data_IF_631375511756
#
_entry.id   IF_631375511756
#
_cell.length_a   1.000
_cell.length_b   1.000
_cell.length_c   1.000
_cell.angle_alpha   90.00
_cell.angle_beta   90.00
_cell.angle_gamma   90.00
#
_symmetry.space_group_name_H-M   'P 1'
#
loop_
_entity.id
_entity.type
_entity.pdbx_description
1 polymer ?
#
# COMPACT_ATOMS: atom_id res chain seq x y z
N UNK A 1 -5.30 -7.14 -26.89
CA UNK A 1 -4.63 -5.66 -26.90
C UNK A 1 -4.41 -4.64 -27.42
N UNK A 2 -4.67 -4.50 -28.87
CA UNK A 2 -4.79 -3.54 -29.91
C UNK A 2 -4.23 -2.24 -29.64
N UNK A 3 -4.94 -1.30 -28.37
CA UNK A 3 -4.66 -0.31 -28.24
C UNK A 3 -3.53 0.32 -27.38
N UNK A 4 -2.70 -0.87 -26.84
CA UNK A 4 -1.62 -0.61 -26.40
C UNK A 4 -0.47 -1.71 -27.03
N UNK A 5 1.11 -1.09 -27.03
CA UNK A 5 2.24 -1.98 -27.04
C UNK A 5 3.12 -1.98 -25.96
N UNK A 6 3.25 -3.17 -25.14
CA UNK A 6 3.90 -3.47 -24.19
C UNK A 6 5.92 -3.05 -24.84
N UNK A 7 6.47 -2.31 -24.28
CA UNK A 7 7.85 -2.07 -24.70
C UNK A 7 8.81 -3.12 -23.74
N UNK A 8 8.59 -2.64 -22.25
CA UNK A 8 9.87 -4.00 -21.65
C UNK A 8 8.93 -4.04 -20.20
N UNK A 9 9.46 -5.27 -19.48
CA UNK A 9 9.21 -5.29 -18.41
C UNK A 9 9.91 -4.47 -16.83
N UNK A 10 9.07 -3.95 -16.17
CA UNK A 10 9.94 -2.51 -14.78
C UNK A 10 9.46 -3.35 -13.90
N UNK A 11 8.54 -4.67 -13.43
CA UNK A 11 8.55 -5.56 -12.66
C UNK A 11 7.78 -6.13 -12.45
N UNK A 12 7.86 -7.27 -11.25
CA UNK A 12 7.23 -8.60 -10.85
C UNK A 12 6.25 -7.66 -9.67
N UNK A 13 4.93 -7.97 -9.49
CA UNK A 13 4.05 -7.89 -8.79
C UNK A 13 3.57 -9.54 -8.09
N UNK A 14 3.33 -9.44 -7.01
CA UNK A 14 2.64 -10.51 -6.35
C UNK A 14 1.97 -11.70 -7.21
N UNK A 15 0.84 -10.64 -7.93
CA UNK A 15 0.11 -11.24 -9.15
C UNK A 15 0.13 -11.52 -10.59
N UNK A 16 1.48 -10.79 -11.02
CA UNK A 16 1.81 -10.82 -12.46
C UNK A 16 3.41 -10.10 -12.47
N UNK A 17 3.34 -10.06 -13.79
CA UNK A 17 4.24 -9.07 -14.07
C UNK A 17 3.55 -7.79 -14.70
N UNK A 18 4.61 -6.80 -14.55
CA UNK A 18 4.16 -5.35 -14.78
C UNK A 18 5.25 -4.65 -16.09
N UNK A 19 4.20 -3.92 -16.91
CA UNK A 19 5.24 -3.52 -17.96
C UNK A 19 5.43 -1.89 -18.87
N UNK A 20 6.45 -1.38 -18.81
CA UNK A 20 5.86 -0.24 -19.41
C UNK A 20 5.69 -0.72 -20.73
N UNK A 21 4.26 0.49 -21.24
CA UNK A 21 3.76 0.01 -21.90
C UNK A 21 3.51 1.70 -22.69
N UNK A 22 2.63 1.99 -24.49
CA UNK A 22 2.65 2.66 -25.01
C UNK A 22 0.90 2.71 -25.43
N UNK A 23 0.37 3.86 -25.59
CA UNK A 23 -0.98 3.88 -26.19
C UNK A 23 -0.61 4.08 -27.36
N UNK A 24 -0.98 3.23 -29.08
CA UNK A 24 -0.85 3.23 -30.09
C UNK A 24 -1.07 4.43 -30.96
N UNK A 25 -2.52 5.17 -30.05
CA UNK A 25 -3.00 6.36 -30.79
C UNK A 25 -2.36 7.42 -30.80
N UNK A 26 -2.22 7.39 -28.95
CA UNK A 26 -1.79 9.08 -28.80
C UNK A 26 -0.05 8.97 -28.35
N UNK A 27 0.47 8.16 -28.27
CA UNK A 27 1.74 8.12 -27.97
C UNK A 27 2.02 7.78 -26.16
N UNK A 28 0.69 7.93 -25.88
CA UNK A 28 1.11 8.24 -24.34
C UNK A 28 1.93 7.07 -23.64
N UNK A 29 2.91 6.98 -22.26
CA UNK A 29 3.59 5.94 -21.88
C UNK A 29 2.24 5.72 -20.75
N UNK A 30 2.29 4.75 -20.38
CA UNK A 30 1.72 3.69 -19.46
C UNK A 30 2.37 2.50 -18.35
N UNK A 31 1.69 2.08 -17.68
CA UNK A 31 1.82 1.09 -16.96
C UNK A 31 1.03 -0.21 -17.28
N UNK A 32 1.02 -1.52 -17.64
CA UNK A 32 0.55 -2.31 -17.82
C UNK A 32 0.90 -3.61 -17.26
N UNK A 33 -0.08 -3.92 -15.90
CA UNK A 33 -0.08 -4.98 -15.20
C UNK A 33 -0.34 -6.10 -16.43
N UNK A 34 -0.09 -7.78 -16.10
CA UNK A 34 -0.50 -8.72 -16.85
C UNK A 34 -1.03 -9.84 -15.56
N UNK A 35 -1.61 -10.82 -15.48
CA UNK A 35 -1.95 -11.82 -14.55
C UNK A 35 -2.55 -13.14 -15.77
N UNK A 36 -1.58 -14.19 -15.02
CA UNK A 36 -1.97 -15.38 -16.30
C UNK A 36 -3.19 -16.10 -15.86
N UNK A 37 -4.34 -16.38 -17.04
CA UNK A 37 -5.79 -16.43 -16.67
C UNK A 37 -5.53 -18.51 -16.09
N UNK A 38 -4.57 -18.92 -16.41
CA UNK A 38 -4.32 -20.31 -15.71
C UNK A 38 -4.23 -20.80 -14.22
N UNK A 39 -3.41 -19.36 -13.97
CA UNK A 39 -3.24 -19.24 -12.32
C UNK A 39 -4.77 -19.36 -11.73
N UNK A 40 -5.93 -19.36 -12.49
CA UNK A 40 -7.56 -19.21 -12.25
C UNK A 40 -7.55 -18.18 -10.74
N UNK A 41 -6.94 -17.06 -10.15
CA UNK A 41 -7.07 -16.97 -9.07
C UNK A 41 -7.95 -15.74 -8.97
N UNK A 42 -8.34 -14.97 -10.25
CA UNK A 42 -8.90 -13.66 -10.88
C UNK A 42 -8.67 -12.50 -10.10
N UNK A 43 -7.58 -12.51 -9.35
CA UNK A 43 -6.97 -11.12 -8.80
C UNK A 43 -6.68 -9.80 -9.32
N UNK A 44 -6.75 -10.03 -10.59
CA UNK A 44 -6.65 -8.46 -11.47
C UNK A 44 -7.60 -8.44 -11.48
N UNK A 45 -8.50 -9.00 -12.04
CA UNK A 45 -10.39 -9.14 -12.03
C UNK A 45 -10.53 -8.07 -10.88
N UNK A 46 -10.32 -8.10 -9.28
CA UNK A 46 -11.05 -8.60 -8.31
C UNK A 46 -9.87 -6.89 -8.14
N UNK A 47 -9.00 -6.74 -8.55
CA UNK A 47 -8.26 -5.64 -8.33
C UNK A 47 -8.80 -4.35 -9.09
N UNK A 48 -9.29 -4.67 -10.54
CA UNK A 48 -9.48 -3.99 -11.22
C UNK A 48 -10.96 -3.03 -10.39
N UNK A 49 -11.73 -3.99 -10.14
CA UNK A 49 -12.63 -3.52 -9.13
C UNK A 49 -12.97 -2.30 -8.14
N UNK A 50 -11.83 -2.62 -7.35
CA UNK A 50 -11.32 -1.85 -6.04
C UNK A 50 -10.99 -0.20 -6.86
N UNK A 51 -9.87 -0.36 -7.87
CA UNK A 51 -9.38 0.93 -8.44
C UNK A 51 -11.36 1.58 -9.11
N UNK A 52 -12.08 0.67 -9.89
CA UNK A 52 -13.09 1.49 -10.17
C UNK A 52 -13.87 1.92 -9.25
N UNK A 53 -14.28 0.96 -7.90
CA UNK A 53 -14.64 1.81 -6.89
C UNK A 53 -14.18 2.98 -6.27
N UNK A 54 -12.69 3.01 -6.42
CA UNK A 54 -12.41 4.28 -5.68
C UNK A 54 -11.86 5.20 -6.70
N UNK A 55 -12.42 5.40 -7.97
CA UNK A 55 -12.27 6.17 -9.12
C UNK A 55 -12.34 7.88 -8.13
N UNK A 56 -11.81 8.64 -8.15
CA UNK A 56 -11.98 10.02 -7.84
C UNK A 56 -11.24 9.61 -6.93
N UNK A 57 -10.66 9.19 -5.75
CA UNK A 57 -9.95 8.89 -4.71
C UNK A 57 -8.76 9.59 -5.40
N UNK A 58 -8.46 11.04 -4.58
CA UNK A 58 -7.13 11.67 -4.71
C UNK A 58 -5.63 10.57 -4.20
N UNK A 59 -4.83 9.85 -4.92
CA UNK A 59 -3.83 9.29 -5.08
C UNK A 59 -4.00 7.94 -5.52
N UNK A 60 -5.38 7.58 -5.93
CA UNK A 60 -5.24 6.56 -6.18
C UNK A 60 -5.09 6.67 -7.83
N UNK A 61 -4.36 5.97 -8.42
CA UNK A 61 -4.28 5.65 -10.22
C UNK A 61 -6.22 5.64 -11.03
N UNK A 62 -5.98 5.92 -12.34
CA UNK A 62 -7.16 5.98 -12.56
C UNK A 62 -7.04 4.79 -13.72
N UNK A 63 -7.46 3.70 -13.95
CA UNK A 63 -7.85 2.44 -14.79
C UNK A 63 -8.38 3.31 -16.02
N UNK A 64 -7.14 3.42 -16.89
CA UNK A 64 -7.52 3.51 -18.43
C UNK A 64 -7.92 2.21 -19.72
N UNK A 65 -7.78 1.27 -19.08
CA UNK A 65 -8.24 0.16 -19.97
C UNK A 65 -7.75 -1.47 -19.00
N UNK A 66 -9.53 -2.17 -19.40
CA UNK A 66 -9.17 -3.61 -18.71
C UNK A 66 -9.31 -4.13 -19.74
N UNK A 67 -8.79 -5.63 -19.92
CA UNK A 67 -9.20 -6.34 -20.59
C UNK A 67 -8.49 -7.87 -20.69
N UNK A 68 -8.55 -8.65 -21.65
CA UNK A 68 -7.99 -10.20 -21.46
C UNK A 68 -7.37 -10.55 -22.94
N UNK A 69 -6.56 -11.37 -23.12
CA UNK A 69 -6.73 -12.29 -24.26
C UNK A 69 -7.01 -13.68 -23.62
N UNK A 70 -6.06 -14.78 -25.00
CA UNK A 70 -6.12 -16.14 -24.26
C UNK A 70 -5.61 -16.58 -23.38
N UNK A 71 -4.29 -15.83 -22.89
CA UNK A 71 -3.67 -16.10 -22.17
C UNK A 71 -3.35 -15.10 -20.87
N UNK A 72 -4.01 -13.92 -20.72
CA UNK A 72 -3.48 -13.04 -20.25
C UNK A 72 -4.93 -12.35 -19.70
N UNK A 73 -5.58 -11.40 -18.49
CA UNK A 73 -5.77 -10.27 -17.83
C UNK A 73 -4.69 -9.19 -17.95
N UNK A 74 -5.03 -7.79 -18.33
CA UNK A 74 -4.36 -6.63 -18.10
C UNK A 74 -5.24 -5.59 -17.76
N UNK A 75 -4.53 -5.22 -17.08
CA UNK A 75 -4.86 -3.80 -16.48
C UNK A 75 -3.83 -2.60 -16.91
N UNK A 76 -4.19 -1.31 -17.77
CA UNK A 76 -3.20 -0.41 -17.62
C UNK A 76 -3.64 0.69 -17.20
N UNK A 77 -2.62 1.55 -16.25
CA UNK A 77 -2.60 2.87 -15.38
C UNK A 77 -1.88 3.63 -16.03
N UNK A 78 -1.83 4.96 -15.74
CA UNK A 78 -1.16 6.18 -15.98
C UNK A 78 0.85 5.47 -15.54
N UNK A 79 1.59 5.92 -16.24
CA UNK A 79 3.04 5.04 -15.84
C UNK A 79 2.80 7.04 -14.87
N UNK A 80 3.94 5.95 -13.59
CA UNK A 80 4.06 6.95 -12.83
C UNK A 80 5.25 7.00 -12.38
N UNK A 81 5.95 7.78 -10.94
CA UNK A 81 7.35 7.86 -10.93
C UNK A 81 7.84 6.90 -10.05
N UNK A 82 8.88 6.92 -9.21
CA UNK A 82 9.12 6.24 -8.48
C UNK A 82 9.11 5.61 -7.37
N UNK A 83 9.01 4.63 -6.79
CA UNK A 83 8.43 3.94 -5.34
C UNK A 83 9.16 4.74 -4.38
N UNK A 84 8.65 4.71 -2.92
CA UNK A 84 9.47 5.51 -1.86
C UNK A 84 10.30 4.69 -1.49
N UNK A 85 10.30 3.44 -1.92
CA UNK A 85 11.69 2.57 -1.52
C UNK A 85 12.46 2.78 -2.64
N UNK A 86 13.11 3.14 -3.92
CA UNK A 86 13.33 3.45 -4.78
C UNK A 86 13.92 4.78 -4.81
N UNK A 87 13.25 6.13 -3.97
CA UNK A 87 13.13 7.37 -4.07
C UNK A 87 14.45 7.33 -2.76
N UNK A 88 14.03 6.31 -1.67
CA UNK A 88 14.93 6.67 0.01
C UNK A 88 16.13 5.51 -0.73
N UNK A 89 16.52 4.23 -0.80
CA UNK A 89 17.45 3.94 -1.59
C UNK A 89 18.60 4.30 -2.36
N UNK A 90 18.20 5.43 -3.38
CA UNK A 90 19.04 6.03 -4.14
C UNK A 90 18.92 8.00 -3.87
N UNK A 91 18.66 8.08 -2.46
CA UNK A 91 18.88 8.93 -1.46
C UNK A 91 18.47 10.10 -2.68
N UNK A 92 17.17 10.23 -3.37
CA UNK A 92 16.52 11.20 -4.34
C UNK A 92 15.17 11.86 -3.56
N UNK A 93 14.96 11.55 -2.23
CA UNK A 93 13.84 12.27 -1.36
C UNK A 93 14.87 12.97 -0.10
N UNK A 94 14.56 14.51 0.21
CA UNK A 94 14.95 15.45 0.72
C UNK A 94 14.56 14.77 2.13
N UNK A 95 15.23 15.31 3.58
CA UNK A 95 14.37 15.32 4.89
C UNK A 95 13.32 16.11 4.47
N UNK A 96 12.74 17.29 4.15
CA UNK A 96 11.83 18.14 4.17
C UNK A 96 10.77 17.84 3.46
N UNK A 97 11.16 16.58 2.39
CA UNK A 97 9.98 16.53 1.44
C UNK A 97 9.48 15.50 2.10
N UNK A 98 10.06 14.04 3.12
CA UNK A 98 9.12 13.27 3.98
C UNK A 98 7.84 13.84 4.79
N UNK A 99 8.25 14.70 5.39
CA UNK A 99 6.92 14.77 6.12
C UNK A 99 5.96 15.26 5.55
N UNK A 100 5.65 16.11 4.32
CA UNK A 100 4.91 16.28 2.99
C UNK A 100 4.26 14.93 2.74
N UNK A 101 4.69 14.19 2.37
CA UNK A 101 4.97 12.76 1.81
C UNK A 101 3.75 11.45 2.23
N UNK A 102 4.19 11.96 3.71
CA UNK A 102 3.76 11.01 5.04
C UNK A 102 2.27 11.64 5.21
N UNK A 103 2.21 13.08 5.17
CA UNK A 103 0.96 13.77 5.27
C UNK A 103 -0.27 13.18 4.27
N UNK A 104 1.00 13.18 2.77
CA UNK A 104 -0.23 12.55 1.29
C UNK A 104 -0.64 11.22 1.91
N UNK A 105 0.19 10.06 2.44
CA UNK A 105 0.00 9.05 2.61
C UNK A 105 -1.47 9.20 3.41
N UNK A 106 -0.95 9.84 4.63
CA UNK A 106 -2.37 10.03 5.40
C UNK A 106 -3.55 9.62 5.40
N UNK A 107 -3.69 11.22 4.30
CA UNK A 107 -4.86 11.28 3.29
C UNK A 107 -5.04 10.41 2.49
N UNK A 108 -4.57 9.78 1.90
CA UNK A 108 -4.70 8.89 0.62
C UNK A 108 -5.96 7.54 1.61
N UNK A 109 -4.69 6.95 2.55
CA UNK A 109 -5.13 5.90 3.44
C UNK A 109 -6.63 5.87 3.91
N UNK A 110 -7.18 7.26 4.47
CA UNK A 110 -8.03 7.74 5.15
C UNK A 110 -9.22 7.71 4.10
N UNK A 111 -9.02 8.54 2.97
CA UNK A 111 -9.94 8.47 1.87
C UNK A 111 -10.11 7.06 1.63
N UNK A 112 -9.45 6.34 1.39
CA UNK A 112 -9.78 4.47 0.92
C UNK A 112 -10.78 4.19 2.51
N UNK A 113 -10.75 4.22 3.59
CA UNK A 113 -10.80 3.72 4.77
C UNK A 113 -12.58 4.31 4.91
N UNK A 114 -12.46 5.78 4.22
CA UNK A 114 -13.73 6.60 4.34
C UNK A 114 -14.97 5.99 3.36
N UNK A 115 -14.14 4.77 2.46
CA UNK A 115 -15.19 4.01 1.61
C UNK A 115 -15.38 2.92 2.17
N UNK A 116 -14.51 2.39 3.44
CA UNK A 116 -15.34 1.08 3.73
C UNK A 116 -14.27 0.13 3.54
N UNK A 117 -13.10 0.44 2.77
CA UNK A 117 -11.98 -0.45 2.23
C UNK A 117 -10.55 -0.56 2.94
N UNK A 118 -9.85 -1.49 3.55
CA UNK A 118 -8.45 -1.41 4.07
C UNK A 118 -7.59 -2.03 3.28
N UNK A 119 -6.64 -1.36 2.77
CA UNK A 119 -5.27 -2.06 1.70
C UNK A 119 -4.42 -3.28 2.20
N UNK A 120 -4.05 -3.42 2.97
CA UNK A 120 -3.85 -4.22 3.97
C UNK A 120 -2.12 -4.99 3.42
N UNK A 121 -1.63 -4.61 2.34
CA UNK A 121 -0.12 -4.07 2.31
C UNK A 121 0.18 -2.55 1.75
N UNK A 122 0.42 -1.68 2.84
CA UNK A 122 0.84 -0.36 3.14
C UNK A 122 2.21 -0.97 3.25
N UNK A 123 3.34 -0.74 2.26
CA UNK A 123 4.79 -0.89 2.07
C UNK A 123 5.30 0.32 0.80
N UNK A 124 6.56 1.09 1.37
CA UNK A 124 7.44 1.72 0.51
C UNK A 124 7.34 1.58 -1.04
N UNK A 125 7.27 0.31 -1.35
CA UNK A 125 6.82 -0.28 -2.89
C UNK A 125 5.97 0.05 -3.48
N UNK A 126 4.97 0.24 -2.65
CA UNK A 126 3.13 0.44 -3.02
C UNK A 126 2.99 1.94 -3.17
N UNK A 127 3.80 3.13 -2.80
CA UNK A 127 4.28 4.21 -2.81
C UNK A 127 4.62 4.98 -4.09
N UNK A 128 3.92 5.25 -5.51
CA UNK A 128 4.57 6.07 -6.10
C UNK A 128 4.96 7.74 -6.10
N UNK A 129 5.66 8.18 -6.29
CA UNK A 129 5.69 9.53 -6.16
C UNK A 129 6.10 10.38 -7.58
N UNK A 130 5.04 11.11 -7.90
CA UNK A 130 5.29 11.91 -9.57
C UNK A 130 4.37 12.96 -9.53
N UNK A 131 5.13 14.49 -10.04
CA UNK A 131 5.02 15.45 -10.20
C UNK A 131 4.48 16.59 -8.70
N UNK A 132 4.89 16.17 -7.73
CA UNK A 132 4.72 16.26 -6.51
C UNK A 132 3.78 16.05 -5.81
N UNK A 133 2.95 14.63 -6.25
CA UNK A 133 1.85 13.90 -5.67
C UNK A 133 2.51 12.43 -5.34
N UNK A 134 2.05 12.16 -4.29
CA UNK A 134 1.52 10.38 -4.09
C UNK A 134 0.85 9.80 -4.36
N UNK A 135 0.87 8.53 -4.88
CA UNK A 135 -0.07 7.83 -5.25
C UNK A 135 0.02 6.31 -4.55
N UNK A 136 -0.81 5.68 -4.48
CA UNK A 136 -0.97 4.20 -3.38
C UNK A 136 -1.34 3.40 -4.60
N UNK A 137 -0.89 2.23 -5.07
CA UNK A 137 -0.79 1.37 -5.77
C UNK A 137 -1.24 -0.10 -5.65
N UNK A 138 -1.55 -1.20 -6.05
CA UNK A 138 -1.59 -2.65 -5.71
C UNK A 138 -2.93 -2.78 -4.69
N UNK A 139 -3.83 -2.98 -5.15
CA UNK A 139 -4.99 -2.99 -4.01
C UNK A 139 -5.38 -4.37 -4.37
N UNK A 140 -4.50 -5.75 -5.04
CA UNK A 140 -4.91 -6.94 -4.64
C UNK A 140 -4.97 -7.89 -3.47
N UNK A 141 -4.62 -7.09 -2.52
CA UNK A 141 -5.27 -7.18 -0.92
C UNK A 141 -6.02 -6.82 -0.56
N UNK A 142 -6.32 -5.59 -0.84
CA UNK A 142 -7.92 -5.22 -0.15
C UNK A 142 -8.82 -5.24 0.26
N UNK A 143 -9.99 -5.04 1.11
CA UNK A 143 -11.10 -6.07 1.45
C UNK A 143 -11.78 -4.57 2.50
N UNK A 144 -12.84 -4.95 2.19
CA UNK A 144 -14.05 -4.69 3.20
C UNK A 144 -13.82 -4.68 4.30
N UNK A 145 -14.00 -3.62 5.49
CA UNK A 145 -13.62 -3.80 6.89
C UNK A 145 -15.26 -4.00 7.40
N UNK A 146 -16.28 -3.04 6.09
CA UNK A 146 -17.74 -3.04 6.66
C UNK A 146 -18.73 -4.07 5.75
N UNK A 147 -19.67 -4.63 6.81
CA UNK A 147 -20.60 -5.65 5.82
C UNK A 147 -22.15 -5.17 6.77
N UNK A 148 -22.70 -4.74 5.44
CA UNK A 148 -24.25 -4.74 6.37
C UNK A 148 -24.15 -3.24 7.06
N UNK A 149 -23.64 -2.26 6.66
CA UNK A 149 -23.54 -0.94 7.49
C UNK A 149 -22.32 -0.99 8.85
N UNK A 150 -22.21 -2.25 9.50
CA UNK A 150 -21.38 -2.61 10.14
C UNK A 150 -19.78 -2.87 10.10
N UNK A 151 -18.93 -2.77 11.34
CA UNK A 151 -17.90 -3.21 10.76
C UNK A 151 -17.67 -4.72 11.07
N UNK A 152 -16.78 -5.07 10.19
CA UNK A 152 -16.81 -6.92 10.46
C UNK A 152 -16.10 -7.33 11.83
N UNK A 153 -16.46 -8.34 12.41
CA UNK A 153 -16.21 -9.09 13.53
C UNK A 153 -15.04 -9.40 13.42
N UNK A 154 -13.85 -9.13 15.03
CA UNK A 154 -12.48 -9.47 14.92
C UNK A 154 -12.32 -11.12 14.85
N UNK A 155 -11.57 -11.73 13.73
CA UNK A 155 -11.75 -13.27 13.36
C UNK A 155 -10.16 -13.20 13.44
N UNK A 156 -9.52 -14.80 13.30
CA UNK A 156 -8.80 -15.61 12.76
C UNK A 156 -8.33 -15.59 11.05
N UNK A 157 -7.49 -15.28 10.71
CA UNK A 157 -6.83 -15.53 9.19
C UNK A 157 -6.13 -16.63 9.19
N UNK A 158 -6.03 -17.09 8.28
CA UNK A 158 -5.09 -18.44 7.95
C UNK A 158 -3.72 -18.42 8.01
N UNK A 159 -3.41 -17.05 7.54
CA UNK A 159 -1.64 -16.99 7.28
C UNK A 159 -1.49 -15.15 7.36
N UNK A 160 -0.10 -15.08 7.22
CA UNK A 160 0.39 -13.57 7.29
C UNK A 160 -0.85 -12.52 6.13
N UNK A 161 -1.01 -11.92 6.36
CA UNK A 161 -1.51 -10.45 5.13
C UNK A 161 -0.63 -9.58 5.26
N UNK A 162 -0.01 -9.39 3.98
CA UNK A 162 0.99 -8.23 3.63
C UNK A 162 2.05 -8.64 3.63
N UNK A 163 3.05 -7.25 3.13
CA UNK A 163 4.76 -7.71 3.67
C UNK A 163 5.18 -7.71 4.75
N UNK A 164 6.03 -8.71 4.83
CA UNK A 164 6.82 -8.97 5.95
C UNK A 164 7.20 -8.44 6.75
N UNK A 165 7.97 -7.32 6.24
CA UNK A 165 8.72 -5.67 7.55
C UNK A 165 7.60 -4.72 7.57
N UNK A 166 6.38 -4.66 6.81
CA UNK A 166 5.69 -3.86 6.74
C UNK A 166 4.16 -4.52 7.01
N UNK A 167 4.08 -5.25 8.05
CA UNK A 167 2.52 -5.59 8.51
C UNK A 167 2.21 -5.44 9.73
N UNK A 168 1.05 -5.65 10.12
CA UNK A 168 0.92 -4.94 11.74
C UNK A 168 1.06 -5.99 12.33
N UNK A 169 1.14 -5.94 14.03
CA UNK A 169 1.08 -6.76 14.76
C UNK A 169 0.13 -7.88 15.04
N UNK A 170 -0.72 -7.43 14.32
CA UNK A 170 -2.01 -8.08 13.99
C UNK A 170 -1.99 -8.96 13.17
N UNK A 171 -1.12 -8.74 12.15
CA UNK A 171 -1.23 -9.25 11.37
C UNK A 171 -0.32 -11.00 11.09
N UNK A 172 0.86 -10.50 12.03
CA UNK A 172 1.50 -11.67 12.32
C UNK A 172 1.14 -12.41 13.69
N UNK A 173 -0.14 -11.70 14.21
CA UNK A 173 -1.28 -12.81 15.41
C UNK A 173 -1.90 -13.31 14.13
N UNK A 174 -1.94 -13.19 12.94
CA UNK A 174 -2.81 -14.37 12.72
C UNK A 174 -4.25 -13.97 12.33
N UNK A 175 -4.70 -12.35 13.09
CA UNK A 175 -5.48 -11.78 13.21
C UNK A 175 -6.29 -10.56 12.39
N UNK A 176 -7.75 -10.76 11.97
CA UNK A 176 -8.34 -9.75 10.94
C UNK A 176 -7.78 -7.95 10.70
N UNK A 177 -7.32 -7.67 9.87
CA UNK A 177 -7.29 -6.43 9.84
C UNK A 177 -8.10 -5.30 9.31
N UNK A 178 -7.61 -4.39 10.32
CA UNK A 178 -8.76 -3.04 9.96
C UNK A 178 -8.06 -1.92 9.57
N UNK A 179 -8.73 -0.52 9.77
CA UNK A 179 -8.33 0.86 9.57
C UNK A 179 -6.78 0.71 10.33
N UNK A 180 -6.57 0.54 11.62
CA UNK A 180 -5.75 1.07 12.52
C UNK A 180 -4.05 -0.03 12.06
N UNK A 181 -4.36 -1.39 11.00
CA UNK A 181 -3.32 -1.77 11.23
C UNK A 181 -2.80 -1.28 9.89
N UNK A 182 -3.07 -0.63 8.91
CA UNK A 182 -2.82 0.40 8.16
C UNK A 182 -1.91 1.49 8.14
N UNK A 183 -2.87 1.95 9.15
CA UNK A 183 -1.90 2.93 9.70
C UNK A 183 -0.93 2.58 10.50
N UNK A 184 -0.54 1.66 11.33
CA UNK A 184 0.66 1.15 12.09
C UNK A 184 1.59 0.47 10.67
N UNK A 185 0.77 -0.44 9.94
CA UNK A 185 1.63 -0.26 8.61
C UNK A 185 2.34 1.03 7.85
N UNK A 186 1.85 2.42 7.82
CA UNK A 186 2.49 3.36 7.30
C UNK A 186 3.41 3.96 8.60
N UNK A 187 3.03 3.51 9.73
CA UNK A 187 4.13 3.94 11.03
C UNK A 187 5.52 3.08 10.80
N UNK A 188 5.32 1.96 10.09
CA UNK A 188 6.88 1.27 9.54
C UNK A 188 7.74 1.75 8.26
N UNK A 189 6.70 2.46 7.09
CA UNK A 189 7.17 3.28 6.02
C UNK A 189 7.77 4.35 6.57
N UNK A 190 6.96 5.37 7.54
CA UNK A 190 7.70 6.39 8.42
C UNK A 190 8.77 6.06 8.89
N UNK A 191 9.36 4.96 9.43
CA UNK A 191 10.67 4.84 9.97
C UNK A 191 11.29 4.52 8.86
N UNK A 192 11.28 3.17 7.64
CA UNK A 192 11.75 3.26 6.83
C UNK A 192 12.50 4.47 6.25
N UNK A 193 11.72 5.71 5.84
CA UNK A 193 11.92 6.72 5.87
C UNK A 193 12.74 7.79 6.59
N UNK A 194 12.74 7.92 7.37
CA UNK A 194 13.64 8.63 8.36
C UNK A 194 14.69 8.09 8.99
N UNK A 195 14.92 6.44 9.25
CA UNK A 195 15.88 6.10 9.89
C UNK A 195 15.79 4.99 9.14
N UNK A 196 16.47 3.57 9.93
CA UNK A 196 16.46 2.33 9.41
C UNK A 196 15.55 1.55 10.10
N UNK A 197 15.33 0.10 9.22
CA UNK A 197 14.19 -0.79 10.46
C UNK A 197 15.45 -1.47 10.95
N UNK A 198 15.23 -1.87 11.99
CA UNK A 198 15.93 -2.79 13.04
C UNK A 198 15.52 -4.23 12.57
N UNK A 199 14.74 -4.44 12.37
CA UNK A 199 14.66 -6.03 11.80
C UNK A 199 14.47 -5.93 10.09
N UNK A 200 14.79 -5.10 9.30
CA UNK A 200 15.32 -4.98 8.02
C UNK A 200 15.81 -6.59 7.35
N UNK A 201 16.94 -7.27 7.82
CA UNK A 201 17.42 -8.14 7.26
C UNK A 201 16.60 -9.39 7.88
N UNK A 202 16.19 -9.52 8.66
CA UNK A 202 15.53 -10.20 9.86
C UNK A 202 14.35 -11.21 8.43
N UNK A 203 14.65 -12.50 8.87
CA UNK A 203 13.99 -13.78 7.84
C UNK A 203 12.91 -14.64 8.58
N UNK A 204 13.43 -14.47 9.80
CA UNK A 204 12.62 -14.81 10.76
C UNK A 204 10.87 -14.44 11.14
N UNK A 205 9.74 -14.59 11.33
CA UNK A 205 8.46 -13.95 11.51
C UNK A 205 8.65 -13.44 13.07
N UNK A 206 8.71 -14.55 13.61
CA UNK A 206 8.78 -14.50 14.99
C UNK A 206 9.52 -13.06 15.65
N UNK A 207 11.41 -13.23 14.91
CA UNK A 207 12.22 -11.85 15.55
C UNK A 207 11.74 -10.97 15.06
N UNK A 208 10.78 -10.49 13.58
CA UNK A 208 10.32 -9.39 13.12
C UNK A 208 8.89 -8.52 14.18
N UNK A 209 8.58 -9.55 14.40
CA UNK A 209 7.66 -9.30 15.75
C UNK A 209 7.68 -8.88 16.74
N UNK A 210 8.70 -9.56 17.56
CA UNK A 210 9.70 -9.30 18.68
C UNK A 210 10.08 -7.83 18.72
N UNK A 211 11.03 -7.68 17.24
CA UNK A 211 11.84 -5.90 17.02
C UNK A 211 10.73 -5.27 17.44
N UNK A 212 9.14 -5.61 16.44
CA UNK A 212 8.40 -4.70 16.11
C UNK A 212 7.67 -3.68 18.04
N UNK A 213 7.31 -5.35 18.22
CA UNK A 213 6.87 -4.89 19.86
C UNK A 213 7.74 -4.06 20.71
N UNK A 214 9.22 -4.09 20.54
CA UNK A 214 9.72 -3.44 21.31
C UNK A 214 10.38 -1.77 20.90
N UNK A 215 10.23 -1.97 19.51
CA UNK A 215 10.26 -0.80 18.61
C UNK A 215 8.96 0.08 18.90
N UNK A 216 7.67 -0.34 19.20
CA UNK A 216 6.70 0.38 19.78
C UNK A 216 6.78 0.96 21.03
N UNK A 217 7.14 0.02 21.74
CA UNK A 217 7.09 0.42 23.72
C UNK A 217 8.93 1.47 23.51
N UNK A 218 9.56 1.67 22.59
CA UNK A 218 10.55 2.45 22.55
C UNK A 218 10.71 3.84 23.06
N UNK A 219 11.26 4.74 23.94
CA UNK A 219 10.92 6.24 24.28
C UNK A 219 10.78 6.95 22.80
N UNK A 220 10.05 7.62 22.77
CA UNK A 220 9.20 8.53 21.97
C UNK A 220 9.89 9.84 21.17
N UNK A 221 11.25 9.54 20.94
CA UNK A 221 12.09 11.15 20.44
C UNK A 221 11.80 10.93 19.30
N UNK A 222 11.32 9.88 18.22
CA UNK A 222 11.56 10.11 16.81
C UNK A 222 10.15 9.98 16.02
N UNK A 223 10.08 10.67 15.04
CA UNK A 223 8.96 11.12 14.35
C UNK A 223 7.95 9.65 14.43
N UNK A 224 8.56 8.38 13.78
CA UNK A 224 7.83 7.60 13.77
C UNK A 224 7.21 6.83 15.15
N UNK A 225 8.16 7.08 15.82
CA UNK A 225 7.47 6.69 17.24
C UNK A 225 6.57 7.30 17.79
N UNK A 226 6.38 8.56 18.00
CA UNK A 226 5.54 9.59 18.11
C UNK A 226 4.14 9.31 16.86
N UNK A 227 4.45 9.03 15.95
CA UNK A 227 3.27 8.60 15.20
C UNK A 227 2.75 7.21 15.53
N UNK A 228 3.31 6.01 16.29
CA UNK A 228 2.66 5.00 16.14
C UNK A 228 2.28 5.09 17.94
N UNK A 229 2.60 6.15 18.39
CA UNK A 229 1.99 5.82 19.80
C UNK A 229 0.60 6.83 19.65
N UNK A 230 0.40 7.34 18.87
CA UNK A 230 -1.25 7.79 18.36
C UNK A 230 -1.70 6.77 18.19
N UNK A 231 -1.52 6.07 17.61
CA UNK A 231 -2.29 4.12 17.65
C UNK A 231 -2.38 3.41 18.43
N UNK A 232 -1.83 3.49 19.63
CA UNK A 232 -1.38 2.75 21.40
C UNK A 232 -2.95 2.79 21.41
N UNK A 233 -3.41 1.74 21.93
CA UNK A 233 -4.92 1.40 22.34
C UNK A 233 -6.16 1.21 21.31
N UNK A 234 -5.96 1.67 20.30
CA UNK A 234 -7.23 2.09 19.00
C UNK A 234 -7.55 0.38 19.10
N UNK A 235 -8.89 0.64 19.23
CA UNK A 235 -9.72 -0.92 19.25
C UNK A 235 -9.63 -1.46 17.45
N UNK A 236 -10.16 -2.44 17.18
CA UNK A 236 -10.45 -3.04 15.60
C UNK A 236 -11.23 -2.48 15.22
N UNK A 237 -12.27 -2.24 15.36
CA UNK A 237 -13.52 -1.72 15.11
C UNK A 237 -13.45 0.10 14.96
N UNK A 238 -12.54 0.37 15.81
CA UNK A 238 -12.15 1.92 16.17
C UNK A 238 -11.70 2.87 14.93
N UNK A 239 -12.48 3.76 14.53
CA UNK A 239 -11.75 5.07 13.57
C UNK A 239 -10.76 5.56 14.03
N UNK A 240 -9.34 5.44 13.59
CA UNK A 240 -8.39 6.03 13.74
C UNK A 240 -8.71 7.73 13.84
N UNK A 241 -7.45 8.42 14.74
CA UNK A 241 -7.82 9.81 14.63
C UNK A 241 -6.45 10.75 13.43
N UNK A 242 -6.53 10.44 12.53
CA UNK A 242 -5.58 10.65 11.20
C UNK A 242 -5.51 12.53 11.16
N UNK A 243 -6.14 13.05 12.06
CA UNK A 243 -5.45 14.55 12.40
C UNK A 243 -4.48 14.25 13.37
N UNK A 244 -4.55 13.72 14.34
CA UNK A 244 -3.78 13.03 15.57
C UNK A 244 -2.22 13.11 14.40
N UNK A 245 -2.51 12.26 13.49
CA UNK A 245 -1.46 11.22 12.78
C UNK A 245 -1.11 11.78 12.17
N UNK A 246 -1.09 12.89 11.24
CA UNK A 246 -0.95 14.25 10.83
C UNK A 246 0.12 15.19 11.79
N UNK A 247 -0.27 15.37 12.68
CA UNK A 247 0.39 16.21 13.80
C UNK A 247 1.12 15.79 14.37
N UNK A 248 1.26 14.30 14.47
CA UNK A 248 1.91 14.10 14.98
C UNK A 248 3.50 13.90 14.02
N UNK A 249 3.74 14.29 12.37
CA UNK A 249 4.39 14.25 11.54
C UNK A 249 5.15 15.55 11.40
N UNK A 250 4.40 16.56 11.95
CA UNK A 250 5.00 18.05 11.96
C UNK A 250 5.81 18.40 13.20
#
# INVERSE_FOLDING_TARGET
MNKYTIIEQIGRGTFGSIFRGKNNLTGELVAIKAESIKDGQNLLVNESRVYQYLKNCKGVPTIKWFGKDYVNYYMVINLLGKSLYELKTTSLISSSDISKIIIQAICIIESIHDKGLVHRDIKPDNFLYSNNQLYLIDFGFCKSYIKNGLHNELTRTSGLVGSLNYASINSHRRMSLSRRDDMESLGYVVAFLTESLEWQDLTIESDIEQKKCLFIKSSVSDQSRRYLSVLSGIAYNERPCYESLRNSII
#
